data_IF_794157236846
#
_entry.id   IF_794157236846
#
_cell.length_a   1.000
_cell.length_b   1.000
_cell.length_c   1.000
_cell.angle_alpha   90.00
_cell.angle_beta   90.00
_cell.angle_gamma   90.00
#
_symmetry.space_group_name_H-M   'P 1'
#
loop_
_entity.id
_entity.type
_entity.pdbx_description
1 polymer ?
#
# COMPACT_ATOMS: atom_id res chain seq x y z
N UNK A 1 -6.68 -20.01 29.16
CA UNK A 1 -6.80 -19.84 27.53
C UNK A 1 -5.98 -18.79 27.21
N UNK A 2 -4.46 -19.09 27.04
CA UNK A 2 -3.97 -18.05 26.70
C UNK A 2 -4.17 -17.91 25.13
N UNK A 3 -4.67 -16.52 24.89
CA UNK A 3 -5.08 -15.61 23.82
C UNK A 3 -3.47 -15.69 23.01
N UNK A 4 -3.31 -16.64 22.29
CA UNK A 4 -1.77 -15.79 21.11
C UNK A 4 -1.65 -14.67 20.89
N UNK A 5 -0.46 -14.03 21.52
CA UNK A 5 -0.48 -12.57 20.95
C UNK A 5 -0.42 -12.35 19.65
N UNK A 6 -1.14 -11.44 19.44
CA UNK A 6 -1.74 -10.79 17.87
C UNK A 6 -0.45 -10.73 16.85
N UNK A 7 -1.18 -11.50 15.60
CA UNK A 7 -0.20 -11.76 14.43
C UNK A 7 0.16 -9.83 13.94
N UNK A 8 1.47 -9.93 13.26
CA UNK A 8 1.21 -8.22 12.16
C UNK A 8 0.40 -8.07 11.64
N UNK A 9 -0.45 -8.98 10.91
CA UNK A 9 -2.12 -9.03 10.48
C UNK A 9 -2.92 -8.12 11.12
N UNK A 10 -2.97 -9.46 11.98
CA UNK A 10 -3.85 -8.61 13.41
C UNK A 10 -4.26 -7.66 14.42
N UNK A 11 -2.72 -6.75 14.50
CA UNK A 11 -2.25 -5.91 14.70
C UNK A 11 -3.05 -4.29 13.66
N UNK A 12 -2.52 -5.07 12.28
CA UNK A 12 -3.14 -4.09 11.14
C UNK A 12 -4.54 -4.13 11.28
N UNK A 13 -5.49 -4.98 11.41
CA UNK A 13 -6.40 -4.97 11.11
C UNK A 13 -7.18 -3.96 12.51
N UNK A 14 -6.69 -4.09 13.48
CA UNK A 14 -6.96 -3.36 14.84
C UNK A 14 -6.81 -1.88 14.93
N UNK A 15 -5.84 -1.49 13.78
CA UNK A 15 -5.66 0.13 13.84
C UNK A 15 -6.83 0.70 13.72
N UNK A 16 -7.38 2.12 14.00
CA UNK A 16 -8.09 2.96 13.77
C UNK A 16 -7.38 3.82 12.28
N UNK A 17 -8.50 4.15 11.27
CA UNK A 17 -8.07 5.21 10.01
C UNK A 17 -6.75 6.20 10.07
N UNK A 18 -6.61 6.77 11.12
CA UNK A 18 -6.16 8.03 11.50
C UNK A 18 -4.59 6.96 12.08
N UNK A 19 -4.53 5.86 12.68
CA UNK A 19 -3.89 5.33 13.12
C UNK A 19 -2.64 4.55 11.59
N UNK A 20 -3.58 4.44 11.06
CA UNK A 20 -2.96 3.78 9.82
C UNK A 20 -2.71 4.89 8.91
N UNK A 21 -3.28 5.55 8.79
CA UNK A 21 -2.50 6.86 7.84
C UNK A 21 -1.54 7.71 8.29
N UNK A 22 -1.39 7.65 9.76
CA UNK A 22 -0.45 8.56 10.55
C UNK A 22 1.03 7.16 9.79
N UNK A 23 0.78 5.63 10.53
CA UNK A 23 1.91 4.64 10.33
C UNK A 23 2.47 4.81 8.78
N UNK A 24 1.56 4.88 7.51
CA UNK A 24 2.04 5.10 6.30
C UNK A 24 2.84 6.57 5.98
N UNK A 25 2.01 7.79 6.53
CA UNK A 25 2.74 9.17 6.49
C UNK A 25 4.11 8.58 7.39
N UNK A 26 4.33 8.20 8.10
CA UNK A 26 5.92 8.19 8.54
C UNK A 26 7.01 7.08 7.87
N UNK A 27 5.95 6.13 7.68
CA UNK A 27 6.87 4.81 6.49
C UNK A 27 6.94 5.71 4.96
N UNK A 28 6.62 6.15 4.78
CA UNK A 28 7.05 7.62 3.54
C UNK A 28 7.90 8.73 3.56
N UNK A 29 7.55 9.52 5.07
CA UNK A 29 8.56 10.57 5.54
C UNK A 29 9.40 11.05 4.44
N UNK A 30 10.54 10.07 5.09
CA UNK A 30 12.17 9.80 3.85
C UNK A 30 11.81 10.45 2.54
N UNK A 31 10.78 9.70 2.15
CA UNK A 31 10.57 9.77 0.37
C UNK A 31 9.79 10.79 0.18
N UNK A 32 9.26 11.36 0.71
CA UNK A 32 8.73 12.35 0.89
C UNK A 32 9.41 13.71 1.03
N UNK A 33 10.02 13.68 1.71
CA UNK A 33 11.13 15.04 1.51
C UNK A 33 12.29 14.90 0.93
N UNK A 34 12.62 13.48 0.08
CA UNK A 34 13.37 13.81 -0.97
C UNK A 34 12.53 14.57 -2.52
N UNK A 35 11.20 14.49 -2.39
CA UNK A 35 10.68 15.64 -3.16
C UNK A 35 10.16 16.72 -2.57
N UNK A 36 11.28 17.24 -1.56
CA UNK A 36 10.89 18.54 -1.40
C UNK A 36 9.47 18.76 -0.21
N UNK A 37 8.59 17.57 -0.02
CA UNK A 37 7.58 17.75 0.64
C UNK A 37 7.97 16.55 2.44
N UNK A 38 8.61 18.41 3.04
CA UNK A 38 8.80 18.03 4.14
C UNK A 38 7.82 18.35 5.51
N UNK A 39 7.20 17.09 5.92
CA UNK A 39 6.22 16.51 6.96
C UNK A 39 6.29 16.95 8.50
N UNK A 40 5.57 17.84 9.49
CA UNK A 40 6.11 17.66 10.82
C UNK A 40 5.42 16.65 11.32
N UNK A 41 5.39 16.05 12.45
CA UNK A 41 4.56 15.27 13.06
C UNK A 41 3.04 15.79 13.49
N UNK A 42 3.23 17.01 13.57
CA UNK A 42 1.94 17.77 13.81
C UNK A 42 0.89 17.88 12.36
N UNK A 43 1.41 18.16 11.73
CA UNK A 43 1.04 17.82 10.20
C UNK A 43 0.83 16.40 9.60
N UNK A 44 1.33 15.12 9.81
CA UNK A 44 0.97 14.58 9.66
C UNK A 44 -0.49 13.34 10.34
N UNK A 45 -0.56 14.30 11.88
CA UNK A 45 -1.22 13.64 13.10
C UNK A 45 -3.01 14.30 12.17
N UNK A 46 -2.74 15.75 12.09
CA UNK A 46 -4.30 16.57 11.76
C UNK A 46 -4.25 16.02 10.36
N UNK A 47 -3.38 15.71 9.02
CA UNK A 47 -4.05 14.42 8.16
C UNK A 47 -4.63 13.43 8.30
N UNK A 48 -4.14 12.45 9.45
CA UNK A 48 -4.65 11.43 9.96
C UNK A 48 -5.75 11.79 9.95
N UNK A 49 -6.15 12.57 10.88
CA UNK A 49 -7.57 12.74 12.02
C UNK A 49 -8.33 13.62 10.30
N UNK A 50 -8.13 14.08 9.52
CA UNK A 50 -9.00 14.83 8.68
C UNK A 50 -9.48 13.71 7.67
N UNK A 51 -8.61 12.23 7.69
CA UNK A 51 -8.84 10.87 6.69
C UNK A 51 -9.96 10.56 7.08
N UNK A 52 -9.92 10.27 8.86
CA UNK A 52 -10.17 9.25 9.39
C UNK A 52 -11.88 9.92 9.50
N UNK A 53 -12.38 10.98 9.56
CA UNK A 53 -13.34 11.63 10.00
C UNK A 53 -13.89 12.46 8.41
N UNK A 54 -13.44 12.04 7.30
CA UNK A 54 -13.61 12.38 6.13
C UNK A 54 -13.69 13.67 5.87
N UNK A 55 -13.22 14.52 6.42
CA UNK A 55 -12.81 16.20 6.52
C UNK A 55 -12.32 16.45 5.53
N UNK A 56 -12.49 17.82 5.22
CA UNK A 56 -11.27 18.43 4.30
C UNK A 56 -9.79 18.15 4.21
N UNK A 57 -8.92 17.58 3.06
CA UNK A 57 -7.42 17.41 4.02
C UNK A 57 -7.13 18.76 4.03
N UNK A 58 -5.91 18.80 4.40
CA UNK A 58 -5.08 20.07 4.65
C UNK A 58 -4.18 20.87 3.59
N UNK A 59 -3.70 21.33 3.67
CA UNK A 59 -3.11 22.15 2.42
C UNK A 59 -1.80 21.10 1.99
N UNK A 60 -1.04 20.71 2.42
CA UNK A 60 -0.03 19.91 2.24
C UNK A 60 -0.58 18.43 1.13
N UNK A 61 -1.61 18.03 1.33
CA UNK A 61 -2.70 17.24 1.05
C UNK A 61 -2.13 16.69 -0.78
N UNK A 62 -1.89 17.50 -1.74
CA UNK A 62 -1.93 17.62 -2.92
C UNK A 62 -0.89 17.35 -3.11
N UNK A 63 0.39 17.89 -2.16
CA UNK A 63 1.59 17.93 -2.39
C UNK A 63 2.19 16.30 -2.15
N UNK A 64 1.91 15.96 -1.32
CA UNK A 64 2.10 14.45 -0.67
C UNK A 64 1.40 13.51 -1.30
N UNK A 65 0.47 13.88 -2.56
CA UNK A 65 -0.42 13.06 -2.94
C UNK A 65 0.65 13.03 -4.78
N UNK A 66 0.79 14.52 -5.13
CA UNK A 66 1.91 14.44 -6.22
C UNK A 66 3.42 13.26 -6.02
N UNK A 67 4.02 13.90 -5.18
CA UNK A 67 5.10 13.01 -4.70
C UNK A 67 4.74 11.40 -4.42
N UNK A 68 3.68 11.17 -4.20
CA UNK A 68 3.31 9.65 -3.77
C UNK A 68 3.36 8.84 -5.33
N UNK A 69 2.65 9.60 -6.16
CA UNK A 69 2.46 9.18 -7.57
C UNK A 69 3.63 9.19 -8.10
N UNK A 70 4.47 9.79 -7.62
CA UNK A 70 6.17 9.66 -8.50
C UNK A 70 6.84 8.74 -7.96
N UNK A 71 6.38 8.20 -6.58
CA UNK A 71 7.02 7.06 -5.72
C UNK A 71 6.94 6.05 -6.57
N UNK A 72 5.42 5.81 -6.27
CA UNK A 72 4.69 4.29 -6.85
C UNK A 72 5.24 3.71 -8.30
N UNK A 73 5.44 5.25 -9.22
CA UNK A 73 5.46 5.56 -10.50
C UNK A 73 6.86 4.99 -10.55
N UNK A 74 7.89 5.32 -9.77
CA UNK A 74 9.30 4.94 -10.16
C UNK A 74 9.71 3.43 -9.69
N UNK A 75 8.69 2.98 -8.64
CA UNK A 75 8.68 1.65 -8.07
C UNK A 75 8.07 0.57 -9.46
N UNK A 76 6.75 0.96 -9.95
CA UNK A 76 6.32 0.39 -11.20
C UNK A 76 7.12 0.16 -12.11
N UNK A 77 8.58 1.71 -12.50
CA UNK A 77 9.14 1.45 -13.87
C UNK A 77 10.51 0.22 -13.14
N UNK A 78 10.76 0.21 -11.74
CA UNK A 78 11.73 -0.02 -11.17
C UNK A 78 11.46 -2.06 -11.89
N UNK A 79 10.23 -2.43 -11.52
CA UNK A 79 9.53 -3.64 -12.07
C UNK A 79 9.52 -3.87 -13.35
N UNK A 80 9.29 -2.93 -14.30
CA UNK A 80 9.19 -3.16 -15.54
C UNK A 80 10.91 -3.19 -16.21
N UNK A 81 11.60 -2.88 -15.64
CA UNK A 81 13.30 -3.16 -16.00
C UNK A 81 13.47 -4.55 -16.18
N UNK A 82 12.97 -5.69 -14.98
CA UNK A 82 12.34 -6.83 -15.15
C UNK A 82 11.40 -7.84 -15.36
N UNK A 83 11.04 -6.79 -16.36
CA UNK A 83 9.68 -7.53 -17.71
C UNK A 83 8.73 -8.27 -16.69
N UNK A 84 8.56 -7.17 -14.84
CA UNK A 84 7.48 -7.23 -14.31
C UNK A 84 6.42 -6.30 -14.21
N UNK A 85 4.95 -6.62 -14.35
CA UNK A 85 3.59 -5.74 -13.52
C UNK A 85 3.60 -6.00 -12.41
N UNK A 86 3.34 -5.69 -11.55
CA UNK A 86 2.67 -5.75 -9.61
C UNK A 86 2.26 -6.63 -9.66
N UNK A 87 1.20 -7.31 -10.42
CA UNK A 87 0.71 -8.50 -10.11
C UNK A 87 1.61 -9.58 -10.35
N UNK A 88 2.46 -9.37 -11.62
CA UNK A 88 3.69 -10.43 -11.52
C UNK A 88 4.38 -10.82 -10.91
N UNK A 89 5.14 -9.72 -10.24
CA UNK A 89 5.96 -9.52 -8.97
C UNK A 89 5.85 -10.11 -8.01
N UNK A 90 4.40 -9.90 -7.93
CA UNK A 90 3.56 -10.57 -6.33
C UNK A 90 4.00 -11.85 -6.23
N UNK A 91 3.95 -12.68 -7.68
CA UNK A 91 3.76 -14.09 -8.08
C UNK A 91 4.76 -14.57 -8.62
N UNK A 92 5.96 -14.00 -8.52
CA UNK A 92 7.68 -14.27 -8.68
C UNK A 92 8.19 -14.57 -7.96
N UNK A 93 8.85 -15.61 -7.54
CA UNK A 93 9.62 -15.90 -6.63
C UNK A 93 10.99 -15.59 -6.82
N UNK A 94 11.80 -15.45 -6.27
CA UNK A 94 13.08 -14.79 -6.52
C UNK A 94 13.90 -16.13 -7.18
N UNK A 95 13.75 -17.29 -7.44
CA UNK A 95 14.21 -18.38 -7.81
C UNK A 95 13.52 -18.03 -9.28
N UNK A 96 12.90 -17.74 -9.67
CA UNK A 96 12.53 -17.40 -11.13
C UNK A 96 12.74 -16.32 -11.63
N UNK A 97 13.16 -15.67 -10.52
CA UNK A 97 14.54 -14.26 -11.62
C UNK A 97 16.32 -14.91 -11.57
N UNK A 98 16.54 -16.22 -11.77
CA UNK A 98 17.67 -16.58 -12.38
C UNK A 98 18.88 -15.87 -13.39
N UNK A 99 17.92 -15.18 -14.15
CA UNK A 99 18.51 -14.38 -15.44
C UNK A 99 19.26 -13.08 -14.82
N UNK A 100 18.69 -12.34 -13.86
CA UNK A 100 19.26 -11.25 -12.92
C UNK A 100 20.16 -11.47 -12.51
N UNK A 101 20.82 -12.78 -11.93
CA UNK A 101 22.12 -12.97 -10.82
C UNK A 101 22.59 -13.67 -11.46
N UNK A 102 24.16 -13.42 -10.69
CA UNK A 102 25.31 -14.44 -10.56
C UNK A 102 25.94 -14.89 -9.85
N UNK A 103 25.79 -13.57 -8.74
CA UNK A 103 26.08 -13.86 -6.99
C UNK A 103 25.00 -14.01 -6.47
N UNK A 104 25.32 -14.04 -5.33
CA UNK A 104 24.76 -14.36 -3.59
C UNK A 104 24.53 -12.63 -3.43
N UNK A 105 25.57 -11.78 -3.46
CA UNK A 105 25.02 -10.58 -3.45
C UNK A 105 24.18 -10.14 -4.54
N UNK A 106 24.63 -10.19 -5.77
CA UNK A 106 22.93 -10.16 -6.93
C UNK A 106 21.61 -10.52 -6.58
N UNK A 107 21.87 -11.77 -6.16
CA UNK A 107 20.22 -11.92 -5.51
C UNK A 107 19.71 -11.13 -4.63
N UNK A 108 20.60 -10.52 -3.13
CA UNK A 108 19.93 -10.15 -1.93
C UNK A 108 19.79 -8.38 -2.74
N UNK A 109 20.58 -8.17 -3.12
CA UNK A 109 20.16 -6.88 -4.14
C UNK A 109 19.01 -6.78 -5.14
N UNK A 110 18.53 -7.87 -5.97
CA UNK A 110 17.47 -7.39 -6.51
C UNK A 110 16.31 -7.82 -5.71
N UNK A 111 16.51 -9.00 -4.50
CA UNK A 111 15.60 -9.26 -4.18
C UNK A 111 15.23 -8.10 -3.12
N UNK A 112 15.40 -7.36 -2.15
CA UNK A 112 15.57 -6.40 -1.63
C UNK A 112 15.41 -4.84 -2.55
N UNK A 113 15.54 -5.02 -3.72
CA UNK A 113 14.89 -4.23 -4.85
C UNK A 113 13.46 -4.85 -4.93
N UNK A 114 12.83 -5.49 -5.37
CA UNK A 114 11.77 -6.03 -5.48
C UNK A 114 10.96 -5.90 -4.52
N UNK A 115 11.27 -6.46 -3.14
CA UNK A 115 10.28 -6.30 -1.79
C UNK A 115 10.04 -4.65 -2.07
N UNK A 116 11.04 -3.84 -1.74
CA UNK A 116 11.05 -2.04 -1.65
C UNK A 116 10.14 -1.73 -2.50
N UNK A 117 9.91 -2.25 -4.04
CA UNK A 117 9.16 -1.63 -5.33
C UNK A 117 7.55 -2.25 -4.40
N UNK A 118 7.39 -3.51 -4.44
CA UNK A 118 6.23 -4.22 -3.80
C UNK A 118 5.84 -3.41 -2.70
N UNK A 119 6.41 -3.26 -1.72
CA UNK A 119 5.98 -1.77 -0.49
C UNK A 119 5.61 -1.15 -1.07
N UNK A 120 6.31 0.19 -1.86
CA UNK A 120 5.91 1.47 -2.21
C UNK A 120 4.96 1.20 -3.06
N UNK A 121 4.61 0.33 -3.62
CA UNK A 121 3.45 0.42 -4.57
C UNK A 121 1.85 0.00 -3.65
N UNK A 122 2.38 -1.34 -3.29
CA UNK A 122 0.94 -1.42 -2.07
C UNK A 122 0.40 -0.44 -1.11
N UNK A 123 1.66 -0.05 -0.26
CA UNK A 123 1.32 1.04 0.34
C UNK A 123 1.49 2.10 0.70
N UNK A 124 1.85 2.80 -0.73
CA UNK A 124 1.93 3.78 -1.65
C UNK A 124 0.47 4.35 -1.94
N UNK A 125 0.20 3.07 -3.04
CA UNK A 125 -1.06 3.07 -3.26
C UNK A 125 -2.63 3.47 -2.01
N UNK A 126 -1.85 2.85 -0.94
CA UNK A 126 -3.10 2.48 0.16
C UNK A 126 -3.34 4.12 0.92
N UNK A 127 -2.07 4.51 1.04
CA UNK A 127 -2.09 5.88 1.40
C UNK A 127 -2.49 7.31 0.38
N UNK A 128 -2.19 6.98 -1.12
CA UNK A 128 -2.93 7.77 -1.96
C UNK A 128 -4.47 8.12 -2.08
N UNK A 129 -5.08 6.51 -1.66
CA UNK A 129 -6.63 5.93 -1.46
C UNK A 129 -7.41 6.75 -1.06
N UNK A 130 -6.38 6.81 0.92
CA UNK A 130 -6.98 7.39 1.67
C UNK A 130 -6.82 8.93 2.03
N UNK A 131 -5.85 9.74 1.13
CA UNK A 131 -6.13 10.98 0.76
C UNK A 131 -6.90 11.38 -0.70
N UNK A 132 -7.81 10.78 -1.11
CA UNK A 132 -8.37 10.77 -1.87
C UNK A 132 -8.43 10.26 -3.35
N UNK A 133 -7.76 10.43 -3.39
CA UNK A 133 -6.91 9.53 -4.99
C UNK A 133 -6.50 7.94 -5.32
N UNK A 134 -7.41 7.54 -6.04
CA UNK A 134 -7.65 6.12 -6.39
C UNK A 134 -7.14 5.57 -7.42
N UNK A 135 -6.80 6.58 -8.29
CA UNK A 135 -6.16 6.01 -9.60
C UNK A 135 -5.47 5.15 -9.64
N UNK A 136 -4.40 4.51 -8.56
CA UNK A 136 -4.00 3.74 -8.30
C UNK A 136 -4.24 2.23 -7.50
N UNK A 137 -6.00 2.58 -6.89
CA UNK A 137 -6.38 1.04 -6.54
C UNK A 137 -6.61 -0.10 -6.94
N UNK A 138 -6.20 -0.47 -8.17
CA UNK A 138 -6.39 -1.58 -9.26
C UNK A 138 -4.74 -2.07 -8.23
N UNK A 139 -3.75 -1.55 -7.73
CA UNK A 139 -2.99 -2.34 -7.23
C UNK A 139 -3.15 -2.44 -5.94
N UNK A 140 -4.25 -2.04 -5.06
CA UNK A 140 -5.12 -2.48 -3.69
C UNK A 140 -5.65 -3.83 -4.14
N UNK A 141 -6.39 -3.94 -5.19
CA UNK A 141 -7.31 -5.44 -5.34
C UNK A 141 -5.55 -6.58 -6.17
N UNK A 142 -5.19 -5.98 -6.47
CA UNK A 142 -3.80 -6.80 -7.06
C UNK A 142 -3.04 -7.32 -5.44
N UNK A 143 -2.95 -7.19 -4.88
CA UNK A 143 -2.51 -7.57 -3.66
C UNK A 143 -3.09 -8.06 -2.68
N UNK A 144 -4.72 -7.47 -2.31
CA UNK A 144 -5.76 -8.16 -1.78
C UNK A 144 -5.63 -9.88 -2.54
N UNK A 145 -5.90 -9.35 -4.12
CA UNK A 145 -6.31 -10.91 -4.42
C UNK A 145 -5.59 -11.77 -4.83
N UNK A 146 -4.16 -11.46 -4.69
CA UNK A 146 -2.89 -12.51 -4.57
C UNK A 146 -3.10 -13.08 -3.51
N UNK A 147 -2.98 -12.13 -2.14
CA UNK A 147 -2.95 -12.91 -1.00
C UNK A 147 -4.17 -14.06 -0.66
N UNK A 148 -5.88 -13.67 -0.59
CA UNK A 148 -6.73 -14.38 -0.94
C UNK A 148 -6.57 -15.98 -1.45
N UNK A 149 -5.84 -15.72 -2.98
CA UNK A 149 -5.68 -16.82 -3.79
C UNK A 149 -4.30 -17.46 -2.75
N UNK A 150 -3.35 -17.38 -2.59
CA UNK A 150 -2.25 -18.11 -2.36
C UNK A 150 -2.60 -18.36 -0.75
N UNK A 151 -2.76 -17.59 -0.10
CA UNK A 151 -2.71 -17.93 1.66
C UNK A 151 -3.80 -18.30 1.88
N UNK A 152 -5.31 -18.15 1.10
CA UNK A 152 -6.75 -18.11 1.86
C UNK A 152 -7.16 -16.99 2.84
N UNK A 153 -6.28 -16.26 3.45
CA UNK A 153 -6.35 -15.16 4.35
C UNK A 153 -5.37 -14.03 3.69
N UNK A 154 -5.66 -12.86 4.44
CA UNK A 154 -4.86 -11.30 3.99
C UNK A 154 -3.73 -11.13 5.00
N UNK A 155 -2.77 -11.38 4.59
CA UNK A 155 -1.14 -10.58 5.01
C UNK A 155 -1.59 -9.18 5.50
N UNK A 156 -0.33 -8.89 6.24
CA UNK A 156 -0.42 -7.43 7.10
C UNK A 156 -0.42 -6.30 5.24
N UNK A 157 -0.06 -6.57 4.65
CA UNK A 157 0.33 -5.47 3.25
C UNK A 157 -1.53 -5.51 2.89
N UNK A 158 -2.21 -6.81 2.82
CA UNK A 158 -2.64 -7.10 1.97
C UNK A 158 -4.25 -6.22 2.99
N UNK A 159 -4.18 -6.91 4.25
CA UNK A 159 -4.91 -6.27 5.42
C UNK A 159 -5.27 -4.40 4.98
N UNK A 160 -3.68 -3.56 5.19
CA UNK A 160 -3.65 -2.12 4.64
C UNK A 160 -4.49 -1.80 3.36
N UNK A 161 -4.24 -2.41 2.39
CA UNK A 161 -4.97 -2.58 0.86
C UNK A 161 -6.23 -2.52 1.15
N UNK A 162 -6.73 -3.42 1.90
CA UNK A 162 -8.09 -3.81 2.08
C UNK A 162 -8.71 -2.55 2.81
N UNK A 163 -8.31 -2.10 4.14
CA UNK A 163 -8.87 -1.02 4.79
C UNK A 163 -8.53 0.25 4.02
N UNK A 164 -7.37 0.52 3.74
CA UNK A 164 -7.66 1.97 2.93
C UNK A 164 -8.38 2.05 2.02
N UNK A 165 -8.84 0.93 1.26
CA UNK A 165 -9.60 1.07 -0.21
C UNK A 165 -11.10 0.93 0.21
N UNK A 166 -11.52 -0.12 1.47
CA UNK A 166 -13.10 0.11 2.05
C UNK A 166 -13.32 1.66 2.54
N UNK A 167 -12.19 2.02 3.42
CA UNK A 167 -12.59 3.51 3.55
C UNK A 167 -12.60 4.04 2.55
N UNK A 168 -11.88 4.41 1.60
CA UNK A 168 -11.72 5.08 0.54
C UNK A 168 -12.90 5.18 0.03
N UNK A 169 -13.75 4.16 -0.55
CA UNK A 169 -15.12 3.49 -1.09
C UNK A 169 -16.29 3.65 -0.44
N UNK A 170 -15.91 4.25 0.91
CA UNK A 170 -17.30 4.11 1.80
C UNK A 170 -18.33 2.69 2.54
N UNK A 171 -17.42 1.37 1.80
CA UNK A 171 -17.61 0.12 1.74
C UNK A 171 -17.26 -0.07 3.55
N UNK A 172 -18.57 -0.49 4.48
CA UNK A 172 -18.19 -1.33 5.39
C UNK A 172 -17.89 -2.66 5.47
N UNK A 173 -16.44 -2.71 6.32
CA UNK A 173 -15.92 -4.32 6.32
C UNK A 173 -16.50 -5.42 6.38
N UNK A 174 -17.79 -5.15 7.01
CA UNK A 174 -18.94 -6.67 7.48
C UNK A 174 -19.25 -7.25 6.14
N UNK A 175 -19.51 -6.80 5.21
CA UNK A 175 -20.04 -6.64 4.28
C UNK A 175 -19.32 -8.16 3.34
N UNK A 176 -20.26 -9.37 3.39
CA UNK A 176 -19.85 -10.33 2.91
C UNK A 176 -19.63 -10.33 1.58
N UNK A 177 -19.90 -9.14 0.65
CA UNK A 177 -19.55 -8.90 -0.92
C UNK A 177 -18.53 -7.77 -1.04
N UNK A 178 -17.79 -7.21 0.02
CA UNK A 178 -16.91 -6.26 0.08
C UNK A 178 -15.97 -6.26 -0.58
N UNK A 179 -15.32 -7.53 -1.10
CA UNK A 179 -14.37 -7.22 -2.26
C UNK A 179 -15.10 -7.43 -3.87
N UNK A 180 -16.32 -7.85 -4.35
CA UNK A 180 -17.30 -7.50 -5.70
C UNK A 180 -17.58 -5.99 -5.34
N UNK A 181 -18.16 -5.17 -4.44
CA UNK A 181 -18.78 -3.43 -4.42
C UNK A 181 -16.87 -2.99 -4.28
N UNK A 182 -15.66 -3.52 -3.95
CA UNK A 182 -14.54 -2.61 -4.21
C UNK A 182 -14.08 -2.40 -5.52
N UNK A 183 -14.08 -3.61 -6.25
CA UNK A 183 -14.09 -4.18 -7.70
C UNK A 183 -14.73 -3.08 -8.97
N UNK A 184 -16.06 -3.16 -8.08
CA UNK A 184 -17.10 -2.44 -8.99
C UNK A 184 -16.54 -1.04 -8.89
N UNK A 185 -16.53 -0.40 -6.98
CA UNK A 185 -16.06 0.80 -7.42
C UNK A 185 -14.47 1.45 -7.78
N UNK A 186 -13.79 0.42 -7.78
CA UNK A 186 -12.44 0.48 -8.38
C UNK A 186 -12.70 0.80 -10.13
N UNK A 187 -13.23 -0.12 -10.91
CA UNK A 187 -13.69 -0.20 -12.65
C UNK A 187 -14.49 0.97 -12.50
N UNK A 188 -15.14 1.57 -12.15
CA UNK A 188 -16.46 2.63 -12.15
C UNK A 188 -16.00 4.34 -12.31
N UNK A 189 -14.43 4.47 -12.10
CA UNK A 189 -13.62 5.20 -12.15
C UNK A 189 -13.07 5.86 -13.87
#
# INVERSE_FOLDING_TARGET
MVTPPPTPAGNAAGWTISELTLILLRQFKRLLAEREVALTDAQMREIAEAVAERRPLPSPAPDIRAALVDVVGGSVARLREWDLTFAASLRTEMTDLTALWQTTADFLDVANEKVNAEIRIGAGSALLALLGDADHADYLLQAIEHDLRVHGDLDVDAVIARRALLHAANIPPEHDDWLEQARAWAGGR
#
